data_IF_834736113806
#
_entry.id   IF_834736113806
#
_cell.length_a   1.000
_cell.length_b   1.000
_cell.length_c   1.000
_cell.angle_alpha   90.00
_cell.angle_beta   90.00
_cell.angle_gamma   90.00
#
_symmetry.space_group_name_H-M   'P 1'
#
loop_
_entity.id
_entity.type
_entity.pdbx_description
1 polymer ?
#
# COMPACT_ATOMS: atom_id res chain seq x y z
N UNK A 1 -47.22 -11.20 57.32
CA UNK A 1 -46.18 -9.55 57.94
C UNK A 1 -45.98 -9.57 56.08
N UNK A 2 -46.04 -9.22 55.42
CA UNK A 2 -47.05 -7.90 55.34
C UNK A 2 -46.30 -6.43 55.36
N UNK A 3 -46.18 -6.27 53.65
CA UNK A 3 -45.95 -4.70 53.49
C UNK A 3 -44.98 -5.05 52.23
N UNK A 4 -45.80 -4.56 50.41
CA UNK A 4 -46.32 -3.66 50.26
C UNK A 4 -45.36 -1.96 50.02
N UNK A 5 -45.77 -1.67 48.77
CA UNK A 5 -45.77 -0.61 48.14
C UNK A 5 -44.99 0.28 47.40
N UNK A 6 -44.68 1.12 46.48
CA UNK A 6 -44.29 2.06 46.03
C UNK A 6 -43.82 1.64 44.79
N UNK A 7 -44.06 2.33 43.69
CA UNK A 7 -45.07 3.36 43.23
C UNK A 7 -44.55 4.70 42.87
N UNK A 8 -43.49 4.67 41.94
CA UNK A 8 -43.04 5.94 40.96
C UNK A 8 -43.72 6.07 39.77
N UNK A 9 -44.54 6.75 39.79
CA UNK A 9 -45.28 7.27 38.56
C UNK A 9 -44.66 8.87 38.49
N UNK A 10 -44.12 9.04 37.09
CA UNK A 10 -43.55 10.45 36.82
C UNK A 10 -43.66 10.62 35.40
N UNK A 11 -44.73 11.03 34.52
CA UNK A 11 -45.16 12.02 33.66
C UNK A 11 -43.67 12.51 32.94
N UNK A 12 -44.39 12.48 31.52
CA UNK A 12 -44.91 12.59 30.79
C UNK A 12 -44.42 14.42 29.96
N UNK A 13 -44.03 14.39 28.87
CA UNK A 13 -43.37 15.68 27.74
C UNK A 13 -44.10 15.07 26.59
N UNK A 14 -44.31 16.31 26.00
CA UNK A 14 -45.02 16.01 24.90
C UNK A 14 -44.44 16.01 23.37
N UNK A 15 -44.97 15.48 22.57
CA UNK A 15 -45.06 15.52 21.08
C UNK A 15 -44.97 16.64 20.71
N UNK A 16 -44.45 17.81 20.00
CA UNK A 16 -43.99 18.40 19.10
C UNK A 16 -44.11 17.83 17.67
N UNK A 17 -45.44 18.36 17.40
CA UNK A 17 -45.57 18.61 15.99
C UNK A 17 -45.10 19.83 15.46
N UNK A 18 -44.70 20.54 14.71
CA UNK A 18 -44.27 21.71 14.00
C UNK A 18 -43.80 21.80 12.63
N UNK A 19 -45.09 22.04 12.09
CA UNK A 19 -45.57 22.44 10.71
C UNK A 19 -43.97 22.49 9.49
N UNK A 20 -44.96 22.28 8.63
CA UNK A 20 -44.30 22.56 7.16
C UNK A 20 -44.51 24.50 6.56
N UNK A 21 -43.45 24.82 6.62
CA UNK A 21 -43.17 26.07 5.90
C UNK A 21 -42.92 26.24 4.64
N UNK A 22 -44.01 26.36 3.41
CA UNK A 22 -43.64 26.96 1.90
C UNK A 22 -42.84 28.54 2.08
N UNK A 23 -42.26 27.87 1.01
CA UNK A 23 -41.49 29.26 0.19
C UNK A 23 -41.72 31.09 0.69
N UNK A 24 -40.42 31.44 0.58
CA UNK A 24 -40.32 32.69 -0.39
C UNK A 24 -38.63 32.65 -0.27
N UNK A 25 -38.21 33.03 -1.16
CA UNK A 25 -38.51 34.12 -2.49
C UNK A 25 -37.59 34.75 -2.29
N UNK A 26 -36.23 34.82 -2.33
CA UNK A 26 -35.23 35.72 -1.85
C UNK A 26 -34.70 36.14 -3.64
N UNK A 27 -35.14 37.51 -4.08
CA UNK A 27 -34.94 37.35 -5.33
C UNK A 27 -33.29 38.73 -5.38
N UNK A 28 -32.37 37.70 -5.63
CA UNK A 28 -31.06 39.06 -5.45
C UNK A 28 -30.74 39.53 -6.66
N UNK A 29 -31.05 41.21 -6.65
CA UNK A 29 -30.95 41.68 -7.86
C UNK A 29 -29.08 41.60 -8.23
N UNK A 30 -28.75 41.10 -9.40
CA UNK A 30 -27.25 41.14 -9.63
C UNK A 30 -27.53 42.75 -10.79
N UNK A 31 -26.72 43.42 -10.12
CA UNK A 31 -25.96 44.70 -10.96
C UNK A 31 -25.85 44.07 -12.43
N UNK A 32 -26.30 45.02 -12.99
CA UNK A 32 -25.97 45.15 -14.80
C UNK A 32 -24.24 46.09 -15.01
N UNK A 33 -23.31 45.21 -15.13
CA UNK A 33 -22.07 46.54 -15.24
C UNK A 33 -22.00 45.27 -16.91
N UNK A 34 -22.50 46.39 -17.85
CA UNK A 34 -22.33 46.45 -19.36
C UNK A 34 -20.18 46.52 -19.60
N UNK A 35 -19.68 45.25 -19.59
CA UNK A 35 -18.26 45.13 -20.25
C UNK A 35 -18.56 44.88 -21.72
N UNK A 36 -18.07 45.82 -22.54
CA UNK A 36 -17.83 44.89 -24.17
C UNK A 36 -16.80 44.37 -24.28
N UNK A 37 -16.65 43.08 -24.67
CA UNK A 37 -16.09 41.61 -25.00
C UNK A 37 -16.42 40.90 -25.75
N UNK A 38 -16.98 40.72 -26.77
CA UNK A 38 -17.83 39.72 -27.71
C UNK A 38 -16.70 39.84 -28.74
N UNK A 39 -16.33 38.07 -29.01
CA UNK A 39 -15.83 36.66 -29.12
C UNK A 39 -15.12 35.90 -28.30
N UNK A 40 -15.49 35.63 -27.19
CA UNK A 40 -14.54 34.73 -26.81
C UNK A 40 -15.32 33.54 -25.50
N UNK A 41 -17.01 33.82 -25.75
CA UNK A 41 -17.96 33.50 -24.96
C UNK A 41 -18.37 32.01 -25.32
N UNK A 42 -18.44 32.17 -26.85
CA UNK A 42 -19.18 30.61 -27.45
C UNK A 42 -18.44 29.33 -27.55
N UNK A 43 -16.91 29.53 -26.97
CA UNK A 43 -16.16 28.62 -27.31
C UNK A 43 -16.18 27.73 -25.27
N UNK A 44 -16.39 28.82 -24.64
CA UNK A 44 -16.11 28.25 -23.27
C UNK A 44 -17.91 27.65 -22.64
N UNK A 45 -18.77 28.40 -23.57
CA UNK A 45 -20.42 27.52 -22.89
C UNK A 45 -20.23 26.01 -24.21
N UNK A 46 -19.59 25.96 -25.31
CA UNK A 46 -19.21 25.04 -25.86
C UNK A 46 -18.33 23.59 -24.98
N UNK A 47 -17.86 24.38 -24.76
CA UNK A 47 -16.74 23.20 -23.79
C UNK A 47 -16.91 23.14 -22.17
N UNK A 48 -18.20 23.48 -22.07
CA UNK A 48 -19.02 23.38 -20.51
C UNK A 48 -20.18 22.48 -21.17
N UNK A 49 -20.88 22.59 -22.13
CA UNK A 49 -21.97 22.21 -22.41
C UNK A 49 -21.04 20.33 -23.01
N UNK A 50 -20.33 20.30 -23.85
CA UNK A 50 -19.32 18.71 -24.13
C UNK A 50 -19.02 18.32 -22.62
N UNK A 51 -18.55 18.71 -22.12
CA UNK A 51 -18.17 18.07 -20.83
C UNK A 51 -19.14 18.00 -20.13
N UNK A 52 -20.05 18.24 -19.93
CA UNK A 52 -21.58 17.78 -19.02
C UNK A 52 -22.30 17.11 -20.08
N UNK A 53 -21.71 16.56 -20.88
CA UNK A 53 -22.34 15.65 -22.29
C UNK A 53 -21.66 14.59 -21.83
N UNK A 54 -20.84 14.28 -21.93
CA UNK A 54 -19.34 13.25 -21.67
C UNK A 54 -19.99 13.03 -20.90
N UNK A 55 -19.84 13.66 -19.34
CA UNK A 55 -20.35 13.65 -18.27
C UNK A 55 -21.47 12.39 -17.92
N UNK A 56 -22.47 12.74 -18.73
CA UNK A 56 -23.81 11.71 -18.64
C UNK A 56 -23.80 11.05 -18.87
N UNK A 57 -23.12 10.94 -20.57
CA UNK A 57 -23.14 9.59 -21.36
C UNK A 57 -22.59 8.74 -20.85
N UNK A 58 -21.07 8.90 -20.12
CA UNK A 58 -20.73 8.12 -18.71
C UNK A 58 -21.43 7.58 -18.15
N UNK A 59 -22.06 8.20 -17.16
CA UNK A 59 -23.00 7.72 -16.44
C UNK A 59 -24.13 7.02 -16.55
N UNK A 60 -24.14 7.08 -17.98
CA UNK A 60 -25.78 6.51 -18.73
C UNK A 60 -24.91 4.90 -19.12
N UNK A 61 -24.14 4.73 -19.42
CA UNK A 61 -23.47 3.38 -20.08
C UNK A 61 -23.08 2.18 -18.91
N UNK A 62 -22.52 2.97 -17.98
CA UNK A 62 -22.06 2.14 -16.10
C UNK A 62 -23.09 2.10 -15.62
N UNK A 63 -24.02 3.02 -15.57
CA UNK A 63 -24.71 3.29 -14.23
C UNK A 63 -25.93 1.81 -13.84
N UNK A 64 -26.29 1.24 -15.15
CA UNK A 64 -27.20 0.08 -14.40
C UNK A 64 -26.80 -1.11 -14.13
N UNK A 65 -25.48 -1.57 -14.52
CA UNK A 65 -24.96 -2.85 -14.10
C UNK A 65 -24.06 -2.70 -12.81
N UNK A 66 -23.45 -1.81 -12.32
CA UNK A 66 -22.75 -0.90 -11.25
C UNK A 66 -24.17 -0.92 -10.30
N UNK A 67 -25.35 -0.16 -10.96
CA UNK A 67 -25.84 0.42 -9.46
C UNK A 67 -27.08 -1.14 -9.24
N UNK A 68 -27.08 -2.42 -10.46
CA UNK A 68 -27.74 -3.45 -10.16
C UNK A 68 -26.69 -4.22 -8.88
N UNK A 69 -25.37 -4.38 -9.19
CA UNK A 69 -24.21 -4.63 -8.60
C UNK A 69 -24.31 -4.24 -6.92
N UNK A 70 -24.59 -2.72 -6.64
CA UNK A 70 -24.28 -1.84 -5.68
C UNK A 70 -25.52 -2.46 -5.05
N UNK A 71 -27.04 -2.34 -5.52
CA UNK A 71 -28.50 -2.75 -5.08
C UNK A 71 -28.17 -4.41 -4.61
N UNK A 72 -27.59 -5.31 -5.25
CA UNK A 72 -27.19 -6.54 -4.79
C UNK A 72 -26.22 -6.85 -3.56
N UNK A 73 -25.31 -6.05 -3.68
CA UNK A 73 -24.34 -5.76 -2.13
C UNK A 73 -25.07 -5.31 -1.28
N UNK A 74 -26.13 -3.85 -1.47
CA UNK A 74 -26.63 -3.82 -0.60
C UNK A 74 -27.62 -4.78 0.50
N UNK A 75 -28.36 -5.66 0.14
CA UNK A 75 -29.44 -6.51 0.02
C UNK A 75 -28.64 -7.77 0.40
N UNK A 76 -27.43 -8.50 0.22
CA UNK A 76 -26.30 -9.16 0.81
C UNK A 76 -25.82 -8.42 2.39
N UNK A 77 -25.42 -7.66 2.34
CA UNK A 77 -25.31 -6.94 3.61
C UNK A 77 -26.09 -6.98 4.37
N UNK A 78 -27.56 -6.15 3.84
CA UNK A 78 -28.96 -6.57 4.82
C UNK A 78 -29.37 -8.21 5.25
N UNK A 79 -28.99 -8.81 4.43
CA UNK A 79 -29.48 -10.26 4.75
C UNK A 79 -28.27 -10.80 5.67
N UNK A 80 -27.13 -10.34 5.67
CA UNK A 80 -26.03 -10.75 6.86
C UNK A 80 -25.84 -10.19 8.08
N UNK A 81 -26.86 -9.00 8.16
CA UNK A 81 -27.11 -8.44 9.37
C UNK A 81 -28.42 -8.96 10.06
N UNK A 82 -29.23 -9.74 9.03
CA UNK A 82 -30.19 -10.47 9.87
C UNK A 82 -30.22 -11.63 10.26
N UNK A 83 -29.01 -12.31 9.64
CA UNK A 83 -28.36 -13.48 10.06
C UNK A 83 -28.20 -13.23 11.44
N UNK A 84 -27.17 -12.09 11.45
CA UNK A 84 -26.38 -11.87 12.76
C UNK A 84 -27.16 -11.85 14.08
N UNK A 85 -28.35 -10.51 13.77
CA UNK A 85 -29.14 -10.36 14.82
C UNK A 85 -30.21 -11.38 14.95
N UNK A 86 -30.61 -12.67 14.29
CA UNK A 86 -31.81 -13.67 14.18
C UNK A 86 -31.13 -14.07 15.74
N UNK A 87 -30.02 -14.12 16.52
CA UNK A 87 -29.51 -14.86 17.48
C UNK A 87 -29.31 -16.16 17.87
N UNK A 88 -28.35 -16.83 18.70
CA UNK A 88 -27.24 -17.13 18.76
C UNK A 88 -27.17 -18.70 19.09
N UNK A 89 -28.24 -19.25 18.93
CA UNK A 89 -28.35 -21.06 19.26
C UNK A 89 -28.23 -21.94 18.14
N UNK A 90 -27.76 -21.53 16.48
CA UNK A 90 -27.71 -22.98 15.78
C UNK A 90 -27.18 -22.78 15.02
N UNK A 91 -25.84 -21.58 14.59
CA UNK A 91 -24.98 -21.41 13.70
C UNK A 91 -23.59 -21.81 14.42
N UNK A 92 -22.60 -22.86 13.68
CA UNK A 92 -21.27 -23.26 14.58
C UNK A 92 -20.58 -21.46 14.91
N UNK A 93 -19.61 -21.28 15.54
CA UNK A 93 -18.94 -20.17 15.69
C UNK A 93 -18.24 -19.96 14.34
N UNK A 94 -18.08 -20.89 13.48
CA UNK A 94 -17.02 -20.90 12.20
C UNK A 94 -18.38 -19.90 11.34
N UNK A 95 -19.44 -20.11 11.08
CA UNK A 95 -20.48 -19.59 10.41
C UNK A 95 -20.19 -18.43 10.66
N UNK A 96 -20.67 -18.17 11.54
CA UNK A 96 -20.71 -16.50 12.40
C UNK A 96 -19.52 -16.00 12.01
N UNK A 97 -17.87 -16.24 12.29
CA UNK A 97 -16.92 -15.64 11.59
C UNK A 97 -16.96 -15.22 10.19
N UNK A 98 -17.36 -16.61 9.59
CA UNK A 98 -17.44 -15.94 8.05
C UNK A 98 -18.53 -14.55 7.45
N UNK A 99 -19.92 -14.97 8.19
CA UNK A 99 -20.60 -13.65 8.33
C UNK A 99 -20.11 -12.40 8.97
N UNK A 100 -19.42 -12.18 9.37
CA UNK A 100 -19.01 -11.26 10.31
C UNK A 100 -17.53 -10.51 8.99
N UNK A 101 -16.65 -11.70 8.86
CA UNK A 101 -15.75 -11.08 7.65
C UNK A 101 -16.50 -10.84 6.26
N UNK A 102 -17.70 -11.61 5.80
CA UNK A 102 -18.14 -11.15 4.69
C UNK A 102 -18.70 -9.54 4.47
N UNK A 103 -19.16 -9.10 5.90
CA UNK A 103 -19.76 -7.99 6.55
C UNK A 103 -18.79 -7.19 6.39
N UNK A 104 -17.65 -7.14 7.21
CA UNK A 104 -17.21 -6.21 7.07
C UNK A 104 -16.13 -6.22 5.84
N UNK A 105 -16.70 -6.50 4.75
CA UNK A 105 -16.31 -6.89 3.65
C UNK A 105 -16.90 -6.04 2.71
N UNK A 106 -18.06 -5.92 2.93
CA UNK A 106 -18.90 -4.68 2.37
C UNK A 106 -18.92 -2.94 3.15
N UNK A 107 -19.01 -3.37 4.02
CA UNK A 107 -18.71 -2.27 4.66
C UNK A 107 -17.41 -1.55 4.79
N UNK A 108 -15.81 -2.44 3.98
CA UNK A 108 -14.74 -1.65 3.33
C UNK A 108 -15.04 -1.08 2.10
N UNK A 109 -16.08 -1.59 0.84
CA UNK A 109 -16.12 -1.42 -0.20
C UNK A 109 -16.82 0.01 0.05
N UNK A 110 -17.95 -0.01 0.86
CA UNK A 110 -18.90 1.54 1.34
C UNK A 110 -18.23 2.83 2.15
N UNK A 111 -16.99 2.60 2.23
CA UNK A 111 -15.85 3.71 3.07
C UNK A 111 -16.70 3.52 4.20
N UNK A 112 -16.83 2.39 5.01
CA UNK A 112 -17.22 2.13 6.39
C UNK A 112 -15.83 1.46 7.22
N UNK A 113 -14.89 2.08 7.14
CA UNK A 113 -14.03 1.24 7.53
C UNK A 113 -13.91 1.07 9.23
N UNK A 114 -14.58 2.11 10.30
CA UNK A 114 -14.59 2.38 11.44
C UNK A 114 -15.25 0.82 11.76
N UNK A 115 -16.63 0.72 11.16
CA UNK A 115 -17.46 -0.91 11.92
C UNK A 115 -17.16 -1.82 10.93
N UNK A 116 -15.86 -2.00 9.42
CA UNK A 116 -15.39 -3.11 8.81
C UNK A 116 -14.70 -3.49 10.28
N UNK A 117 -13.42 -2.66 10.78
CA UNK A 117 -12.86 -2.43 12.09
C UNK A 117 -13.53 -3.76 13.40
N UNK A 118 -14.64 -3.19 13.53
CA UNK A 118 -15.53 -3.96 14.68
C UNK A 118 -15.63 -5.00 14.58
N UNK A 119 -16.56 -5.64 13.53
CA UNK A 119 -16.65 -6.63 12.47
C UNK A 119 -15.55 -7.62 12.69
N UNK A 120 -14.55 -7.29 11.96
CA UNK A 120 -12.91 -8.19 12.16
C UNK A 120 -12.48 -8.63 13.55
N UNK A 121 -12.63 -7.72 14.38
CA UNK A 121 -12.28 -7.44 16.04
C UNK A 121 -12.96 -8.34 16.35
N UNK A 122 -14.34 -8.60 16.55
CA UNK A 122 -15.68 -9.32 16.79
C UNK A 122 -14.92 -11.00 15.82
N UNK A 123 -15.03 -11.12 14.88
CA UNK A 123 -14.39 -12.21 14.29
C UNK A 123 -13.21 -12.88 14.76
N UNK A 124 -11.90 -11.86 15.42
CA UNK A 124 -10.89 -12.22 15.61
C UNK A 124 -10.83 -12.99 17.20
N UNK A 125 -12.07 -12.36 17.87
CA UNK A 125 -12.12 -12.91 19.02
C UNK A 125 -12.87 -14.15 19.20
N UNK A 126 -13.60 -14.67 17.78
CA UNK A 126 -13.96 -16.09 18.25
C UNK A 126 -12.94 -16.82 17.20
N UNK A 127 -12.11 -16.38 16.91
CA UNK A 127 -11.34 -17.73 16.42
C UNK A 127 -9.88 -16.79 16.32
N UNK A 128 -8.94 -16.70 17.69
CA UNK A 128 -7.69 -15.63 17.59
C UNK A 128 -6.60 -16.40 17.10
N UNK A 129 -6.51 -17.27 16.95
CA UNK A 129 -5.66 -17.94 16.21
C UNK A 129 -5.45 -17.85 14.39
N UNK A 130 -6.36 -17.54 14.02
CA UNK A 130 -6.85 -16.85 12.57
C UNK A 130 -6.10 -17.72 11.39
N UNK A 131 -6.16 -19.04 11.44
CA UNK A 131 -5.37 -19.88 10.96
C UNK A 131 -5.01 -20.05 9.27
N UNK A 132 -6.12 -19.47 8.57
CA UNK A 132 -5.85 -18.91 7.24
C UNK A 132 -6.35 -17.48 6.75
N UNK A 133 -5.97 -16.55 7.96
CA UNK A 133 -5.66 -15.48 7.96
C UNK A 133 -6.39 -14.20 7.50
N UNK A 134 -8.26 -15.08 7.30
CA UNK A 134 -9.12 -14.27 6.79
C UNK A 134 -9.58 -12.87 7.49
N UNK A 135 -9.16 -13.32 8.83
CA UNK A 135 -9.53 -11.91 9.40
C UNK A 135 -8.54 -11.13 9.69
N UNK A 136 -7.26 -11.25 10.14
CA UNK A 136 -6.18 -10.62 10.32
C UNK A 136 -5.33 -9.68 9.48
N UNK A 137 -5.30 -10.35 8.36
CA UNK A 137 -5.09 -9.73 7.00
C UNK A 137 -5.50 -8.30 6.32
N UNK A 138 -7.00 -8.59 6.28
CA UNK A 138 -7.70 -7.39 6.07
C UNK A 138 -7.99 -6.63 7.43
N UNK A 139 -7.88 -6.88 8.78
CA UNK A 139 -7.66 -6.17 9.60
C UNK A 139 -6.69 -5.09 9.99
N UNK A 140 -5.17 -5.99 9.27
CA UNK A 140 -4.28 -4.74 9.58
C UNK A 140 -4.21 -3.77 8.12
N UNK A 141 -4.86 -4.16 7.39
CA UNK A 141 -4.74 -2.78 6.58
C UNK A 141 -5.41 -1.88 6.48
N UNK A 142 -6.67 -2.23 7.13
CA UNK A 142 -7.63 -1.02 7.83
C UNK A 142 -6.98 -0.58 8.69
N UNK A 143 -6.28 -0.99 9.29
CA UNK A 143 -5.25 -0.57 10.38
C UNK A 143 -4.24 0.40 9.78
N UNK A 144 -3.31 -0.12 9.35
CA UNK A 144 -2.59 0.60 8.35
C UNK A 144 -2.97 2.10 7.64
N UNK A 145 -4.19 1.29 7.52
CA UNK A 145 -4.69 3.01 5.94
C UNK A 145 -5.41 3.98 6.67
N UNK A 146 -5.54 3.62 8.38
CA UNK A 146 -5.66 5.04 9.17
C UNK A 146 -4.94 5.38 9.95
N UNK A 147 -3.53 4.74 9.72
CA UNK A 147 -2.28 5.13 10.47
C UNK A 147 -2.12 4.79 12.14
N UNK A 148 -3.29 3.72 12.30
CA UNK A 148 -3.17 2.86 13.48
C UNK A 148 -2.04 2.19 13.81
N UNK A 149 -1.06 2.79 13.79
CA UNK A 149 0.20 1.94 13.80
C UNK A 149 0.79 0.75 15.36
N UNK A 150 0.06 1.21 16.15
CA UNK A 150 0.09 0.54 17.61
C UNK A 150 -0.64 -0.88 17.27
N UNK A 151 -1.99 -0.47 17.00
CA UNK A 151 -2.71 -1.55 16.41
C UNK A 151 -2.30 -2.61 15.71
N UNK A 152 -2.49 -2.03 14.66
CA UNK A 152 -1.50 -2.98 13.72
C UNK A 152 0.19 -3.23 13.98
N UNK A 153 0.72 -3.42 14.91
CA UNK A 153 2.04 -4.14 15.66
C UNK A 153 1.35 -5.06 16.50
N UNK A 154 0.51 -4.57 16.80
CA UNK A 154 -0.16 -5.88 17.85
C UNK A 154 -0.51 -6.81 17.15
N UNK A 155 -1.48 -6.94 16.01
CA UNK A 155 -1.76 -7.83 15.42
C UNK A 155 -0.95 -8.50 14.58
N UNK A 156 0.27 -8.24 14.44
CA UNK A 156 1.97 -8.99 14.25
C UNK A 156 2.26 -9.45 15.57
N UNK A 157 1.35 -9.52 16.65
CA UNK A 157 2.14 -10.97 17.07
C UNK A 157 1.13 -11.78 17.28
N UNK A 158 1.70 -12.94 17.35
CA UNK A 158 1.09 -14.06 17.58
C UNK A 158 2.28 -14.91 17.00
N UNK A 159 1.78 -16.56 16.82
CA UNK A 159 2.46 -17.81 16.90
C UNK A 159 3.06 -17.84 14.77
N UNK A 160 2.32 -16.92 14.28
CA UNK A 160 2.56 -17.47 12.74
C UNK A 160 3.45 -16.00 12.53
N UNK A 161 3.57 -14.77 13.21
CA UNK A 161 4.56 -14.07 12.77
C UNK A 161 5.64 -14.18 13.70
N UNK A 162 6.06 -14.60 15.06
CA UNK A 162 6.82 -15.66 15.92
C UNK A 162 7.86 -16.46 15.48
N UNK A 163 7.10 -17.22 14.85
CA UNK A 163 8.00 -18.28 13.76
C UNK A 163 9.41 -17.86 13.45
N UNK A 164 9.39 -16.91 12.99
CA UNK A 164 10.06 -16.17 11.92
C UNK A 164 11.27 -14.91 12.60
N UNK A 165 10.52 -14.87 13.70
CA UNK A 165 11.18 -13.73 14.28
C UNK A 165 12.10 -14.25 15.65
N UNK A 166 12.18 -15.29 15.80
CA UNK A 166 13.15 -15.98 16.12
C UNK A 166 14.65 -15.46 15.81
N UNK A 167 15.74 -15.13 15.75
CA UNK A 167 16.76 -15.41 15.35
C UNK A 167 16.93 -16.83 14.79
N UNK A 168 17.47 -16.66 13.18
CA UNK A 168 17.67 -17.28 12.41
C UNK A 168 18.19 -18.37 13.24
N UNK A 169 18.36 -19.92 13.74
CA UNK A 169 19.38 -20.83 14.00
C UNK A 169 20.33 -21.22 13.18
N UNK A 170 21.21 -21.40 13.23
CA UNK A 170 22.17 -21.91 12.24
C UNK A 170 21.74 -22.98 11.77
N UNK A 171 22.27 -22.72 9.97
CA UNK A 171 21.22 -23.74 9.34
C UNK A 171 21.42 -24.96 9.31
N UNK A 172 21.51 -26.15 10.72
CA UNK A 172 21.68 -27.28 10.68
C UNK A 172 20.67 -27.98 11.63
N UNK A 173 19.91 -27.34 11.59
CA UNK A 173 18.75 -28.04 12.24
C UNK A 173 17.37 -28.47 11.52
N UNK A 174 17.66 -29.90 11.02
CA UNK A 174 16.59 -30.50 10.42
C UNK A 174 15.45 -30.49 10.94
N UNK A 175 14.75 -29.79 10.48
CA UNK A 175 12.91 -29.36 11.03
C UNK A 175 12.27 -30.57 10.19
N UNK A 176 12.20 -32.04 10.68
CA UNK A 176 11.06 -32.62 9.75
C UNK A 176 9.48 -32.10 10.70
N UNK A 177 9.24 -31.28 9.71
CA UNK A 177 7.64 -30.87 9.64
C UNK A 177 6.60 -31.72 8.68
N UNK A 178 6.05 -32.95 9.27
CA UNK A 178 4.98 -33.58 9.38
C UNK A 178 4.32 -32.59 7.71
N UNK A 179 4.10 -33.53 7.23
CA UNK A 179 3.77 -32.89 5.05
C UNK A 179 2.65 -34.00 4.77
N UNK A 180 1.51 -33.86 5.88
CA UNK A 180 0.18 -34.24 5.29
C UNK A 180 -1.59 -34.15 5.50
N UNK A 181 -1.74 -32.79 4.39
CA UNK A 181 -2.98 -32.27 4.53
C UNK A 181 -2.76 -30.79 4.25
N UNK A 182 -2.36 -30.21 3.39
CA UNK A 182 -2.32 -28.77 3.61
C UNK A 182 -2.37 -27.94 1.74
N UNK A 183 -2.81 -28.52 0.79
CA UNK A 183 -2.51 -27.97 -0.53
C UNK A 183 -3.17 -26.74 -0.52
N UNK A 184 -4.11 -26.62 0.26
CA UNK A 184 -5.16 -24.87 0.25
C UNK A 184 -4.45 -24.38 1.07
N UNK A 185 -3.88 -24.70 2.18
CA UNK A 185 -3.71 -24.45 3.74
C UNK A 185 -2.37 -23.46 3.55
N UNK A 186 -1.32 -24.15 2.54
CA UNK A 186 0.15 -23.49 2.14
C UNK A 186 -0.14 -21.97 1.20
N UNK A 187 -1.16 -22.01 0.33
CA UNK A 187 -1.48 -20.59 -0.45
C UNK A 187 -1.35 -19.58 0.35
N UNK A 188 -3.01 -19.27 1.22
CA UNK A 188 -3.34 -18.54 2.27
C UNK A 188 -1.80 -18.51 3.74
N UNK A 189 -1.29 -19.67 3.89
CA UNK A 189 -0.23 -18.79 4.83
C UNK A 189 0.77 -18.32 4.38
N UNK A 190 0.98 -18.67 2.56
CA UNK A 190 2.01 -17.61 1.87
C UNK A 190 1.61 -16.73 2.11
N UNK A 191 0.78 -16.17 1.46
CA UNK A 191 0.05 -14.99 1.68
C UNK A 191 -0.04 -14.00 2.57
N UNK A 192 -0.04 -14.72 3.78
CA UNK A 192 -0.18 -13.82 5.06
C UNK A 192 1.28 -13.95 5.58
N UNK A 193 2.14 -14.82 5.48
CA UNK A 193 3.87 -14.31 5.54
C UNK A 193 4.10 -13.26 4.72
N UNK A 194 3.89 -13.56 3.17
CA UNK A 194 4.18 -12.21 2.82
C UNK A 194 3.75 -10.55 3.26
N UNK A 195 2.51 -11.01 3.78
CA UNK A 195 1.81 -9.22 4.11
C UNK A 195 2.36 -9.04 5.51
N UNK A 196 2.93 -9.95 6.17
CA UNK A 196 3.74 -10.01 7.53
C UNK A 196 4.85 -9.33 7.32
N UNK A 197 5.54 -10.00 6.75
CA UNK A 197 7.29 -9.30 6.78
C UNK A 197 6.90 -7.88 6.31
N UNK A 198 6.30 -7.84 4.99
CA UNK A 198 5.95 -6.28 4.67
C UNK A 198 5.52 -5.02 5.64
N UNK A 199 4.62 -5.71 5.83
CA UNK A 199 3.60 -5.26 7.13
C UNK A 199 4.75 -4.57 8.01
N UNK A 200 5.47 -5.09 8.28
CA UNK A 200 6.58 -5.27 9.77
C UNK A 200 8.12 -4.43 8.92
N UNK A 201 8.40 -5.04 7.65
CA UNK A 201 9.48 -3.70 7.01
C UNK A 201 8.45 -2.52 7.32
N UNK A 202 7.43 -2.05 6.49
CA UNK A 202 7.10 -0.77 6.61
C UNK A 202 6.38 0.01 7.96
N UNK A 203 5.96 -0.79 8.82
CA UNK A 203 6.14 -0.11 9.98
C UNK A 203 7.52 0.13 10.83
N UNK A 204 8.63 -0.70 10.94
CA UNK A 204 9.56 -0.39 11.07
C UNK A 204 10.47 1.04 10.16
N UNK A 205 9.89 1.23 8.87
CA UNK A 205 10.32 1.68 8.28
C UNK A 205 9.77 3.51 8.88
N UNK A 206 8.38 3.76 9.20
CA UNK A 206 8.01 4.66 9.45
C UNK A 206 8.19 5.19 10.99
N UNK A 207 8.68 3.97 11.92
CA UNK A 207 9.53 4.08 13.56
C UNK A 207 10.49 4.91 13.15
N UNK A 208 11.04 4.18 12.32
CA UNK A 208 12.92 4.43 11.99
C UNK A 208 13.03 6.13 11.24
N UNK A 209 12.52 5.93 9.90
CA UNK A 209 12.86 7.20 8.95
C UNK A 209 11.74 8.07 9.08
N UNK A 210 10.53 8.30 9.46
CA UNK A 210 9.04 8.72 9.58
C UNK A 210 9.04 9.69 10.60
N UNK A 211 8.90 8.99 11.82
CA UNK A 211 8.64 8.80 13.12
C UNK A 211 10.20 9.48 14.02
N UNK A 212 11.32 8.42 13.62
CA UNK A 212 12.23 9.20 14.01
C UNK A 212 12.40 8.82 15.78
N UNK A 213 11.57 8.06 15.89
CA UNK A 213 11.69 7.49 17.58
C UNK A 213 12.64 6.66 18.36
N UNK A 214 13.71 6.17 17.19
CA UNK A 214 15.00 5.92 17.50
C UNK A 214 15.80 7.53 18.27
N UNK A 215 16.08 7.75 19.50
CA UNK A 215 17.10 8.54 20.11
C UNK A 215 18.80 8.14 19.06
N UNK A 216 19.56 9.23 18.86
CA UNK A 216 20.86 8.52 18.28
C UNK A 216 21.81 7.72 18.58
N UNK A 217 21.52 6.92 20.15
CA UNK A 217 21.88 6.19 20.16
C UNK A 217 21.66 4.51 20.13
N UNK A 218 20.25 5.12 19.58
CA UNK A 218 19.64 3.14 19.35
C UNK A 218 19.29 3.59 17.84
N UNK A 219 19.38 4.37 16.91
CA UNK A 219 18.95 4.53 15.58
C UNK A 219 19.72 3.55 14.78
N UNK A 220 21.25 3.52 14.83
CA UNK A 220 21.63 2.27 14.02
C UNK A 220 21.14 0.89 14.22
N UNK A 221 21.05 0.49 15.47
CA UNK A 221 20.34 -0.72 15.96
C UNK A 221 18.95 -0.71 15.39
N UNK A 222 18.04 0.51 14.94
CA UNK A 222 17.37 0.15 14.72
C UNK A 222 16.83 0.21 13.09
N UNK A 223 18.31 0.97 12.57
CA UNK A 223 18.22 1.03 11.30
C UNK A 223 18.46 -0.64 10.36
N UNK A 224 19.35 -0.91 11.47
CA UNK A 224 20.05 -2.82 10.92
C UNK A 224 18.88 -3.49 11.62
N UNK A 225 17.50 -3.16 12.06
CA UNK A 225 16.73 -4.39 12.02
C UNK A 225 15.66 -3.84 10.62
N UNK A 226 15.80 -2.70 10.88
CA UNK A 226 14.86 -2.26 9.43
C UNK A 226 15.23 -3.24 7.94
N UNK A 227 16.78 -3.10 7.96
CA UNK A 227 17.62 -3.44 6.61
C UNK A 227 17.11 -4.59 6.59
N UNK A 228 17.37 -5.90 7.74
CA UNK A 228 17.25 -7.41 8.36
C UNK A 228 15.65 -7.37 7.61
N UNK A 229 15.01 -6.64 8.52
CA UNK A 229 13.17 -7.10 7.50
C UNK A 229 12.85 -6.74 6.09
N UNK A 230 13.56 -5.39 6.21
CA UNK A 230 13.36 -5.46 4.29
C UNK A 230 13.68 -6.51 3.66
N UNK A 231 15.59 -6.85 3.75
CA UNK A 231 15.99 -7.88 3.09
C UNK A 231 14.84 -9.19 3.62
N UNK A 232 14.64 -9.87 4.20
CA UNK A 232 13.78 -11.19 4.90
C UNK A 232 12.29 -10.67 3.91
N UNK A 233 11.57 -9.45 3.73
CA UNK A 233 10.53 -9.42 3.00
C UNK A 233 10.76 -9.91 1.66
N UNK A 234 11.94 -9.08 1.13
CA UNK A 234 12.62 -9.29 -0.42
C UNK A 234 12.81 -10.67 -0.51
N UNK A 235 13.70 -11.64 0.29
CA UNK A 235 13.75 -12.62 -0.19
C UNK A 235 12.45 -13.88 0.03
N UNK A 236 11.54 -13.50 0.62
CA UNK A 236 10.13 -14.19 0.21
C UNK A 236 9.14 -13.68 -0.34
N UNK A 237 8.86 -12.60 -1.24
CA UNK A 237 8.57 -12.76 -2.54
C UNK A 237 9.12 -11.31 -2.74
N UNK A 238 10.32 -11.64 -3.97
CA UNK A 238 11.25 -10.25 -4.58
C UNK A 238 10.12 -9.24 -5.32
N UNK A 239 8.95 -10.56 -5.87
CA UNK A 239 7.76 -9.52 -7.08
C UNK A 239 6.82 -7.91 -5.88
N UNK A 240 7.09 -7.96 -4.88
CA UNK A 240 6.84 -6.86 -3.80
C UNK A 240 7.54 -6.27 -4.00
N UNK A 241 9.00 -6.26 -3.28
CA UNK A 241 9.75 -5.08 -3.75
C UNK A 241 10.17 -4.78 -5.14
N UNK A 242 10.25 -5.29 -5.97
CA UNK A 242 9.97 -5.02 -7.55
C UNK A 242 8.61 -4.17 -7.68
N UNK A 243 7.51 -4.30 -7.16
CA UNK A 243 6.38 -3.51 -7.65
C UNK A 243 6.37 -2.40 -6.87
N UNK A 244 7.05 -2.24 -5.51
CA UNK A 244 7.28 -1.20 -4.21
C UNK A 244 8.34 -0.31 -4.90
N UNK A 245 9.28 -0.47 -5.17
CA UNK A 245 10.61 0.23 -6.38
C UNK A 245 10.29 0.64 -6.93
N UNK A 246 9.26 -0.13 -8.28
CA UNK A 246 8.93 0.85 -9.39
C UNK A 246 7.74 0.94 -9.68
N UNK A 247 7.06 1.38 -8.90
CA UNK A 247 5.45 1.90 -8.58
C UNK A 247 4.80 2.75 -9.69
N UNK A 248 5.65 3.73 -10.56
CA UNK A 248 5.04 4.43 -11.57
C UNK A 248 5.13 3.52 -12.57
N UNK A 249 6.00 2.68 -12.82
CA UNK A 249 5.77 1.49 -14.13
C UNK A 249 4.63 0.76 -14.04
N UNK A 250 4.63 -0.20 -13.04
CA UNK A 250 3.89 -1.28 -12.52
C UNK A 250 2.31 -0.88 -11.91
N UNK A 251 1.94 0.37 -11.72
CA UNK A 251 0.49 1.17 -11.31
C UNK A 251 -0.34 1.12 -12.51
N UNK A 252 0.24 1.72 -13.65
CA UNK A 252 -1.07 1.54 -15.18
C UNK A 252 -1.00 0.28 -15.57
N UNK A 253 -0.07 -0.62 -15.74
CA UNK A 253 -0.62 -2.39 -16.02
C UNK A 253 -1.47 -3.00 -14.71
N UNK A 254 -0.93 -2.27 -13.72
CA UNK A 254 -1.95 -3.38 -12.73
C UNK A 254 -2.31 -2.65 -11.45
N UNK A 255 -3.19 -1.69 -12.01
CA UNK A 255 -3.90 -1.19 -11.17
C UNK A 255 -4.61 -1.63 -9.97
N UNK A 256 -4.80 -0.67 -9.00
CA UNK A 256 -5.76 -1.42 -7.45
C UNK A 256 -7.04 -1.69 -8.00
N UNK A 257 -7.56 -3.04 -7.34
CA UNK A 257 -8.55 -3.78 -7.69
C UNK A 257 -8.67 -4.16 -8.89
N UNK A 258 -7.50 -4.60 -9.79
CA UNK A 258 -7.70 -4.72 -10.32
C UNK A 258 -7.79 -6.57 -10.87
N UNK A 259 -8.55 -6.84 -11.55
CA UNK A 259 -8.74 -8.61 -11.81
C UNK A 259 -7.72 -9.49 -12.04
N UNK A 260 -7.46 -10.55 -11.14
CA UNK A 260 -6.72 -11.18 -11.20
C UNK A 260 -6.72 -12.18 -11.25
N UNK A 261 -6.64 -13.70 -12.23
CA UNK A 261 -6.58 -15.24 -12.14
C UNK A 261 -7.02 -15.32 -11.41
N UNK A 262 -7.70 -16.15 -11.41
CA UNK A 262 -7.75 -17.20 -9.76
C UNK A 262 -6.47 -18.48 -9.50
N UNK A 263 -6.08 -18.70 -8.61
CA UNK A 263 -5.28 -19.92 -8.37
C UNK A 263 -5.57 -21.28 -8.61
N UNK A 264 -6.57 -21.41 -9.52
CA UNK A 264 -7.01 -22.42 -10.20
C UNK A 264 -7.03 -22.99 -11.23
N UNK A 265 -5.57 -24.18 -11.13
CA UNK A 265 -5.14 -24.66 -12.38
C UNK A 265 -3.79 -24.10 -12.52
N UNK A 266 -3.54 -23.11 -11.33
CA UNK A 266 -1.54 -23.06 -11.77
C UNK A 266 -0.94 -24.57 -11.70
N UNK A 267 0.57 -23.98 -11.91
CA UNK A 267 1.61 -24.83 -12.11
C UNK A 267 1.85 -24.85 -10.43
N UNK A 268 2.48 -26.20 -10.53
CA UNK A 268 2.83 -26.53 -8.80
C UNK A 268 4.00 -25.70 -8.44
N UNK A 269 3.77 -26.16 -7.38
CA UNK A 269 4.25 -24.82 -5.94
C UNK A 269 5.59 -24.63 -6.39
N UNK A 270 6.06 -22.99 -6.07
CA UNK A 270 7.70 -22.66 -6.12
C UNK A 270 7.47 -22.13 -7.48
N UNK A 271 6.46 -22.38 -8.66
CA UNK A 271 6.59 -21.43 -9.79
C UNK A 271 6.87 -20.45 -9.46
N UNK A 272 7.45 -19.23 -10.48
CA UNK A 272 7.92 -17.80 -10.56
C UNK A 272 6.47 -17.04 -11.07
N UNK A 273 5.38 -17.80 -11.40
CA UNK A 273 3.89 -17.62 -11.65
C UNK A 273 3.18 -17.54 -10.42
N UNK A 274 3.17 -18.31 -9.66
CA UNK A 274 2.27 -18.17 -8.13
C UNK A 274 3.16 -17.34 -7.51
N UNK A 275 4.80 -16.94 -7.10
CA UNK A 275 5.18 -15.47 -6.76
C UNK A 275 4.87 -14.55 -7.03
N UNK A 276 4.44 -14.33 -8.17
CA UNK A 276 3.88 -13.41 -8.79
C UNK A 276 2.92 -13.35 -8.46
N UNK A 277 1.78 -13.97 -8.41
CA UNK A 277 0.46 -13.68 -8.39
C UNK A 277 0.13 -13.43 -6.86
N UNK A 278 0.98 -13.91 -6.12
CA UNK A 278 0.93 -13.67 -4.64
C UNK A 278 0.89 -12.03 -4.40
N UNK A 279 2.05 -11.82 -5.28
CA UNK A 279 2.53 -10.59 -5.37
C UNK A 279 1.77 -9.29 -5.61
N UNK A 280 0.95 -9.72 -6.94
CA UNK A 280 0.23 -8.68 -7.36
C UNK A 280 -1.22 -8.68 -6.58
N UNK A 281 -1.80 -10.14 -5.80
CA UNK A 281 -2.80 -10.09 -4.57
C UNK A 281 -2.63 -9.41 -3.42
N UNK A 282 -0.97 -9.26 -3.12
CA UNK A 282 -0.70 -8.66 -2.05
C UNK A 282 -0.66 -6.87 -2.44
N UNK A 283 -0.27 -6.42 -3.38
CA UNK A 283 0.15 -5.13 -4.17
C UNK A 283 -1.58 -5.02 -4.77
N UNK A 284 -2.05 -5.44 -5.47
CA UNK A 284 -2.99 -4.98 -6.17
C UNK A 284 -4.66 -5.19 -5.66
N UNK A 285 -5.12 -6.47 -5.08
CA UNK A 285 -6.23 -6.46 -4.68
C UNK A 285 -5.91 -6.35 -2.52
N UNK A 286 -4.86 -6.46 -1.91
CA UNK A 286 -5.05 -6.39 -0.85
C UNK A 286 -4.16 -5.09 -0.42
N UNK A 287 -3.45 -4.75 -1.09
CA UNK A 287 -2.65 -3.00 -1.34
C UNK A 287 -3.51 -2.08 -1.46
N UNK A 288 -4.98 -2.62 -2.50
CA UNK A 288 -5.66 -1.22 -2.32
C UNK A 288 -6.74 -1.23 -1.32
N UNK A 289 -5.96 -1.72 -0.20
CA UNK A 289 -7.18 -1.26 1.27
C UNK A 289 -6.06 -1.04 2.35
N UNK A 290 -5.02 -0.30 1.74
CA UNK A 290 -3.61 1.11 2.65
C UNK A 290 -2.52 0.42 2.59
N UNK A 291 -1.83 -0.40 2.56
CA UNK A 291 -0.85 -1.04 2.93
C UNK A 291 0.24 -0.93 2.17
N UNK A 292 0.00 -0.96 0.51
CA UNK A 292 0.60 -0.42 -0.70
C UNK A 292 0.67 0.65 -0.75
N UNK A 293 -0.64 1.70 -0.69
CA UNK A 293 -0.45 3.05 -0.43
C UNK A 293 -0.18 4.02 0.22
N UNK A 294 0.28 3.27 1.25
CA UNK A 294 1.22 3.61 2.57
C UNK A 294 2.42 3.66 1.96
N UNK A 295 3.55 2.39 1.47
CA UNK A 295 4.27 2.58 0.77
C UNK A 295 4.77 3.53 -0.54
N UNK A 296 3.46 3.91 -1.19
CA UNK A 296 3.55 4.07 -2.54
C UNK A 296 3.30 6.04 -2.55
N UNK A 297 2.30 6.34 -1.19
CA UNK A 297 1.54 7.76 -1.41
C UNK A 297 2.89 8.53 -0.09
N UNK A 298 3.53 7.84 0.57
CA UNK A 298 5.16 8.35 0.87
C UNK A 298 5.87 8.77 0.02
N UNK A 299 6.21 9.94 -0.09
CA UNK A 299 7.23 10.60 -0.49
C UNK A 299 8.50 9.63 -1.90
N UNK A 300 8.92 10.03 -2.78
CA UNK A 300 10.03 9.52 -3.66
C UNK A 300 10.90 9.11 -2.85
N UNK A 301 11.38 9.24 -1.47
CA UNK A 301 12.66 8.79 -0.79
C UNK A 301 12.02 7.22 -0.23
N UNK A 302 10.99 7.46 -0.26
CA UNK A 302 10.69 5.37 0.57
C UNK A 302 11.28 4.62 -1.00
N UNK A 303 10.54 4.88 -1.66
CA UNK A 303 10.66 4.20 -3.42
C UNK A 303 12.48 4.04 -3.41
N UNK A 304 13.10 5.17 -3.41
CA UNK A 304 14.68 5.37 -3.54
C UNK A 304 15.20 4.53 -2.63
N UNK A 305 14.72 4.76 -0.83
CA UNK A 305 15.37 3.86 0.20
C UNK A 305 15.15 2.34 -0.06
N UNK A 306 13.91 1.73 -0.86
CA UNK A 306 13.93 0.60 -1.01
C UNK A 306 14.73 0.10 -2.41
N UNK A 307 14.76 0.86 -3.43
CA UNK A 307 15.52 0.57 -4.59
C UNK A 307 17.19 0.14 -3.94
N UNK A 308 17.57 1.37 -2.95
CA UNK A 308 18.70 1.24 -2.44
C UNK A 308 19.42 0.30 -1.49
N UNK A 309 18.17 -0.04 -1.25
CA UNK A 309 18.82 -1.05 0.31
C UNK A 309 18.57 -2.65 -0.37
N UNK A 310 17.92 -2.76 -1.57
CA UNK A 310 17.28 -4.02 -2.18
C UNK A 310 17.81 -4.26 -3.61
N UNK A 311 18.34 -3.48 -4.11
CA UNK A 311 18.42 -3.35 -5.83
C UNK A 311 20.05 -2.82 -5.98
N UNK A 312 20.48 -1.44 -5.33
CA UNK A 312 22.02 -0.98 -5.47
C UNK A 312 23.04 -1.32 -4.40
N UNK A 313 22.54 -1.60 -3.30
CA UNK A 313 23.44 -1.75 -2.01
C UNK A 313 24.26 -3.06 -2.10
N UNK A 314 24.23 -3.54 -2.99
CA UNK A 314 25.01 -5.10 -3.36
C UNK A 314 26.20 -4.94 -3.35
N UNK A 315 26.62 -3.65 -3.97
CA UNK A 315 28.41 -3.67 -4.54
C UNK A 315 29.07 -2.47 -3.44
N UNK A 316 28.34 -1.83 -2.12
CA UNK A 316 29.41 -1.52 -1.74
C UNK A 316 29.38 -1.54 0.27
N UNK A 317 30.02 -2.72 0.95
CA UNK A 317 30.56 -1.85 2.04
C UNK A 317 31.60 -2.91 2.39
N UNK A 318 32.34 -4.20 1.54
CA UNK A 318 33.04 -4.66 1.51
C UNK A 318 33.81 -5.03 0.69
N UNK A 319 33.34 -4.20 -0.69
CA UNK A 319 34.43 -4.33 -1.79
C UNK A 319 35.99 -2.81 -1.95
N UNK A 320 35.80 -2.60 -1.01
CA UNK A 320 36.64 -1.54 -0.93
C UNK A 320 37.95 -1.37 0.19
N UNK A 321 39.06 -2.69 -0.35
CA UNK A 321 39.94 -2.69 0.18
C UNK A 321 41.01 -3.37 -1.00
N UNK A 322 41.02 -3.65 -1.92
CA UNK A 322 41.96 -3.85 -2.91
C UNK A 322 42.20 -3.09 -3.77
N UNK A 323 42.67 -2.03 -4.13
CA UNK A 323 43.22 -0.86 -4.90
C UNK A 323 43.91 -1.69 -5.70
N UNK A 324 43.57 -2.05 -7.15
CA UNK A 324 44.37 -2.48 -8.55
C UNK A 324 43.27 -2.66 -9.81
N UNK A 325 43.45 -2.00 -10.32
CA UNK A 325 42.89 -2.62 -12.12
C UNK A 325 41.34 -1.56 -11.93
N UNK A 326 41.15 -0.72 -12.79
CA UNK A 326 39.95 -0.32 -13.32
C UNK A 326 39.21 -1.27 -14.38
N UNK A 327 39.19 -2.82 -14.21
CA UNK A 327 38.24 -3.37 -14.81
C UNK A 327 37.02 -2.68 -14.62
N UNK A 328 36.37 -2.59 -15.89
CA UNK A 328 34.63 -2.35 -16.50
C UNK A 328 34.26 -3.71 -16.03
N UNK A 329 33.86 -4.31 -14.69
CA UNK A 329 33.25 -5.06 -14.72
C UNK A 329 31.49 -4.78 -14.98
N UNK A 330 31.25 -4.82 -16.06
CA UNK A 330 29.68 -5.35 -16.44
C UNK A 330 28.91 -5.61 -15.04
N UNK A 331 28.46 -4.58 -14.39
CA UNK A 331 27.62 -4.54 -13.28
C UNK A 331 26.46 -5.34 -13.72
N UNK A 332 26.00 -6.46 -12.78
CA UNK A 332 25.04 -6.70 -13.45
C UNK A 332 23.88 -6.54 -13.30
N UNK A 333 22.75 -6.35 -14.20
CA UNK A 333 21.57 -5.70 -14.10
C UNK A 333 21.21 -5.69 -12.89
N UNK A 334 20.61 -4.71 -12.17
CA UNK A 334 19.84 -4.90 -10.49
C UNK A 334 18.78 -5.71 -10.61
N UNK A 335 17.89 -5.64 -11.63
CA UNK A 335 17.06 -6.76 -11.67
C UNK A 335 17.07 -8.35 -11.85
N UNK A 336 17.26 -9.21 -11.08
CA UNK A 336 17.44 -10.67 -11.96
C UNK A 336 16.54 -11.25 -13.34
N UNK A 337 17.05 -11.70 -14.18
CA UNK A 337 16.30 -12.15 -15.52
C UNK A 337 14.89 -12.90 -15.34
N UNK A 338 14.16 -12.47 -15.69
CA UNK A 338 12.79 -13.52 -15.80
C UNK A 338 12.62 -14.45 -17.02
N UNK A 339 12.28 -15.67 -16.47
CA UNK A 339 12.60 -16.60 -17.44
C UNK A 339 12.11 -16.31 -18.51
N UNK A 340 12.48 -16.89 -19.72
CA UNK A 340 12.59 -16.48 -21.15
C UNK A 340 10.83 -16.64 -21.83
N UNK A 341 10.54 -16.08 -22.67
CA UNK A 341 9.23 -16.56 -22.77
C UNK A 341 9.18 -17.34 -23.72
N UNK A 342 8.07 -18.34 -23.25
CA UNK A 342 7.99 -19.62 -24.00
C UNK A 342 6.55 -19.85 -24.53
N UNK A 343 6.34 -20.65 -25.64
CA UNK A 343 4.88 -20.49 -26.24
C UNK A 343 3.96 -21.18 -25.23
N UNK A 344 2.85 -20.46 -24.94
CA UNK A 344 1.93 -20.69 -23.95
C UNK A 344 2.20 -19.92 -22.62
N UNK A 345 2.86 -19.12 -22.53
CA UNK A 345 3.16 -18.14 -21.38
C UNK A 345 1.38 -17.47 -20.62
N UNK A 346 1.43 -17.68 -19.64
CA UNK A 346 0.70 -16.87 -18.71
C UNK A 346 0.51 -15.70 -19.54
N UNK A 347 -0.42 -14.83 -19.68
CA UNK A 347 -0.45 -13.41 -19.63
C UNK A 347 -0.03 -12.12 -18.69
N UNK A 348 -0.17 -12.66 -17.77
CA UNK A 348 -0.11 -12.22 -16.03
C UNK A 348 1.62 -11.85 -16.58
N UNK A 349 2.66 -12.58 -16.77
CA UNK A 349 3.94 -12.91 -16.67
C UNK A 349 4.18 -12.06 -18.30
N UNK A 350 3.85 -11.50 -19.18
CA UNK A 350 3.83 -10.71 -20.25
C UNK A 350 3.79 -9.56 -19.77
N UNK A 351 2.30 -9.40 -19.12
CA UNK A 351 2.43 -7.89 -18.45
C UNK A 351 3.53 -7.58 -17.70
N UNK A 352 3.50 -8.53 -16.58
CA UNK A 352 4.69 -7.78 -15.87
C UNK A 352 5.99 -7.18 -16.30
N UNK A 353 6.67 -8.32 -17.13
CA UNK A 353 7.51 -7.88 -18.73
C UNK A 353 7.49 -6.87 -18.75
N UNK A 354 6.61 -6.28 -19.56
CA UNK A 354 6.68 -4.89 -20.01
C UNK A 354 6.62 -4.02 -19.20
N UNK A 355 5.72 -4.07 -17.97
CA UNK A 355 6.11 -3.06 -16.99
C UNK A 355 7.26 -3.15 -16.10
N UNK A 356 8.41 -4.23 -16.23
CA UNK A 356 9.73 -3.87 -15.67
C UNK A 356 10.53 -3.42 -17.03
N UNK A 357 10.10 -3.86 -18.21
CA UNK A 357 11.04 -2.81 -18.85
C UNK A 357 10.97 -1.47 -18.82
N UNK A 358 9.87 -1.05 -18.51
CA UNK A 358 9.39 0.37 -18.87
C UNK A 358 9.97 1.06 -17.11
N UNK A 359 9.85 0.22 -16.49
CA UNK A 359 10.50 0.54 -15.16
C UNK A 359 11.93 0.59 -15.10
N UNK A 360 12.74 -0.28 -16.26
CA UNK A 360 14.48 0.00 -16.20
C UNK A 360 14.49 1.14 -16.73
N UNK A 361 13.69 1.48 -17.86
CA UNK A 361 13.69 2.75 -18.69
C UNK A 361 13.77 3.78 -17.92
N UNK A 362 12.38 4.12 -16.74
CA UNK A 362 12.30 5.57 -15.71
C UNK A 362 13.71 5.61 -15.42
N UNK A 363 14.20 4.02 -14.53
CA UNK A 363 15.21 4.19 -13.81
C UNK A 363 16.26 4.81 -14.27
N UNK A 364 16.87 4.09 -15.73
CA UNK A 364 17.64 4.64 -16.52
C UNK A 364 18.10 6.40 -16.51
N UNK A 365 16.65 6.71 -16.79
CA UNK A 365 15.99 8.47 -17.14
C UNK A 365 16.36 8.93 -15.67
N UNK A 366 16.15 8.17 -14.73
CA UNK A 366 16.58 8.96 -13.21
C UNK A 366 17.98 8.82 -13.02
N UNK A 367 18.84 7.49 -13.53
CA UNK A 367 20.60 7.93 -13.14
C UNK A 367 20.79 9.04 -14.35
N UNK A 368 20.28 9.15 -15.49
CA UNK A 368 21.10 9.94 -16.16
C UNK A 368 20.64 11.81 -16.03
N UNK A 369 19.63 11.71 -15.29
CA UNK A 369 19.43 12.73 -14.68
C UNK A 369 19.80 13.45 -13.72
N UNK A 370 20.19 12.64 -12.70
CA UNK A 370 21.12 12.77 -11.49
C UNK A 370 22.30 12.85 -12.06
N UNK A 371 23.35 12.24 -13.06
CA UNK A 371 24.42 12.24 -12.94
C UNK A 371 24.28 13.85 -13.78
N UNK A 372 23.41 14.34 -14.47
CA UNK A 372 24.00 15.14 -15.39
C UNK A 372 24.00 16.39 -14.65
N UNK A 373 23.23 16.25 -13.63
CA UNK A 373 23.13 17.83 -12.33
C UNK A 373 24.41 18.36 -11.91
N UNK A 374 25.48 16.37 -12.00
CA UNK A 374 27.02 17.43 -11.26
C UNK A 374 27.75 17.79 -12.05
N UNK A 375 27.82 17.61 -13.62
CA UNK A 375 28.66 18.45 -14.85
C UNK A 375 27.94 19.61 -15.02
N UNK A 376 27.61 20.31 -14.51
CA UNK A 376 27.12 21.61 -14.79
C UNK A 376 27.49 22.90 -14.12
N UNK A 377 28.24 22.51 -12.73
CA UNK A 377 28.97 23.31 -11.87
C UNK A 377 30.47 23.35 -11.33
N UNK A 378 31.08 23.20 -12.43
CA UNK A 378 32.77 23.31 -12.30
C UNK A 378 32.34 25.02 -12.51
N UNK A 379 31.95 25.81 -11.67
CA UNK A 379 32.56 27.33 -11.50
C UNK A 379 34.15 27.26 -11.78
N UNK A 380 33.90 27.78 -12.75
CA UNK A 380 35.24 28.60 -13.53
C UNK A 380 35.14 30.00 -12.71
N UNK A 381 35.57 29.80 -11.29
CA UNK A 381 36.38 30.40 -10.44
C UNK A 381 37.94 30.87 -11.63
N UNK A 382 37.68 31.62 -12.76
CA UNK A 382 38.59 32.30 -12.55
C UNK A 382 39.17 33.35 -11.72
N UNK A 383 40.24 32.54 -11.04
CA UNK A 383 41.47 33.52 -10.94
C UNK A 383 41.63 34.57 -11.61
N UNK A 384 40.86 35.95 -11.12
CA UNK A 384 41.37 37.18 -11.41
C UNK A 384 42.42 37.36 -10.52
N UNK A 385 43.81 36.66 -11.34
CA UNK A 385 45.67 36.96 -10.94
C UNK A 385 45.29 38.64 -10.86
N UNK A 386 45.19 39.39 -10.12
CA UNK A 386 45.23 40.67 -10.16
C UNK A 386 47.14 40.64 -9.59
N UNK A 387 47.77 40.57 -11.02
CA UNK A 387 48.95 41.29 -11.26
C UNK A 387 49.07 42.73 -10.73
N UNK A 388 49.75 42.68 -9.58
CA UNK A 388 50.22 44.00 -8.79
C UNK A 388 51.71 44.01 -9.06
N UNK A 389 52.38 44.11 -10.21
CA UNK A 389 54.18 44.65 -10.21
C UNK A 389 53.55 45.73 -9.68
N UNK A 390 54.09 45.97 -8.55
CA UNK A 390 54.51 47.31 -7.76
C UNK A 390 56.00 47.49 -7.00
N UNK A 391 57.29 47.43 -7.08
CA UNK A 391 58.09 48.54 -7.12
C UNK A 391 58.83 47.44 -5.70
N UNK A 392 60.30 47.37 -6.22
CA UNK A 392 61.54 47.42 -5.91
C UNK A 392 61.83 49.25 -5.25
N UNK A 393 62.05 48.94 -3.78
CA UNK A 393 62.84 50.04 -3.19
C UNK A 393 63.94 49.45 -2.38
N UNK A 394 64.79 48.91 -3.00
CA UNK A 394 66.57 49.07 -2.20
C UNK A 394 66.42 50.05 -0.67
N UNK A 395 66.68 49.77 0.40
CA UNK A 395 67.33 50.70 1.18
C UNK A 395 67.78 49.81 2.28
N UNK A 396 68.98 49.73 1.71
CA UNK A 396 70.58 49.48 2.81
C UNK A 396 70.00 50.46 4.29
N UNK A 397 70.28 50.00 5.33
CA UNK A 397 71.36 51.04 6.15
C UNK A 397 71.38 50.42 7.75
N UNK A 398 72.41 49.91 8.19
CA UNK A 398 73.05 49.93 9.17
C UNK A 398 72.81 49.33 10.60
#
# INVERSE_FOLDING_TARGET
MGKKSGGGKRKGKPVQTVSSIKAKGCKVRRSKGQAKGDKGESARKQVRHEAKETRALRRRAHGKEEAVHETRQRLRAKLLQRQLTRGPAAKPGEERRQILVELAGFQTEAGQQRSAIKLLQEALDMCPDDPDFKVRAPLLALYMDRAMTEEAASLLKGPLFEIETAPMAPEGSERESSATSATGATGAKREAITVGRYSLALLSYISVRVLQEHKKRDGKKAEGRLLERLRAAHRQNPFVAEYIAFAPAFEPVFPLGCDLPGLHGLPAEGSCEMELLEALRYCCQMGGRGQISVWLDTDPFVRSFVREVLFEGGAGQEATTDAGEEKELDEPPPLPLLPAQSPGEPPVLTRWRRAREAAMQLWASDIAAEAGFCEGQEECEEEEGSFTDDDAVDDDVC
#
